data_IF_492583981500
#
_entry.id   IF_492583981500
#
_cell.length_a   1.000
_cell.length_b   1.000
_cell.length_c   1.000
_cell.angle_alpha   90.00
_cell.angle_beta   90.00
_cell.angle_gamma   90.00
#
_symmetry.space_group_name_H-M   'P 1'
#
loop_
_entity.id
_entity.type
_entity.pdbx_description
1 polymer ?
#
# COMPACT_ATOMS: atom_id res chain seq x y z
N UNK A 1 0.91 -22.22 15.62
CA UNK A 1 0.75 -23.97 16.35
C UNK A 1 0.08 -24.42 15.82
N UNK A 2 -0.09 -25.57 14.96
CA UNK A 2 -0.77 -26.14 14.23
C UNK A 2 -1.90 -26.55 15.47
N UNK A 3 -3.10 -26.31 15.10
CA UNK A 3 -4.09 -27.22 15.50
C UNK A 3 -3.70 -28.44 16.22
N UNK A 4 -3.28 -29.73 15.80
CA UNK A 4 -2.99 -30.93 16.16
C UNK A 4 -1.47 -30.87 16.95
N UNK A 5 -1.33 -29.90 17.61
CA UNK A 5 -0.12 -30.02 18.42
C UNK A 5 1.37 -30.41 18.21
N UNK A 6 1.74 -30.90 16.51
CA UNK A 6 2.91 -30.85 15.58
C UNK A 6 3.35 -30.29 15.03
N UNK A 7 4.46 -30.09 15.59
CA UNK A 7 5.28 -28.83 15.46
C UNK A 7 5.48 -29.24 13.95
N UNK A 8 5.37 -27.94 13.33
CA UNK A 8 5.43 -27.94 12.08
C UNK A 8 7.28 -28.19 11.31
N UNK A 9 7.39 -28.88 10.52
CA UNK A 9 8.46 -28.77 10.12
C UNK A 9 9.00 -28.09 9.37
N UNK A 10 10.65 -27.31 9.45
CA UNK A 10 11.24 -26.30 8.26
C UNK A 10 10.65 -26.30 7.07
N UNK A 11 9.94 -27.37 6.30
CA UNK A 11 10.25 -27.10 5.29
C UNK A 11 8.81 -26.94 5.14
N UNK A 12 7.57 -27.53 5.87
CA UNK A 12 6.32 -27.38 5.71
C UNK A 12 5.96 -25.74 6.42
N UNK A 13 6.93 -25.28 7.58
CA UNK A 13 6.51 -23.68 7.86
C UNK A 13 7.05 -22.77 6.56
N UNK A 14 7.77 -23.02 5.83
CA UNK A 14 8.13 -21.82 5.10
C UNK A 14 7.34 -22.28 3.63
N UNK A 15 6.72 -23.53 3.30
CA UNK A 15 5.56 -23.45 2.67
C UNK A 15 4.30 -22.74 2.99
N UNK A 16 3.77 -23.06 4.11
CA UNK A 16 3.21 -22.41 4.42
C UNK A 16 3.11 -20.20 4.41
N UNK A 17 4.52 -20.14 4.64
CA UNK A 17 4.27 -18.76 4.53
C UNK A 17 4.75 -18.37 2.96
N UNK A 18 4.81 -19.15 2.31
CA UNK A 18 5.18 -18.71 0.88
C UNK A 18 3.73 -19.05 0.05
N UNK A 19 2.94 -19.74 0.76
CA UNK A 19 1.12 -19.81 0.10
C UNK A 19 0.30 -18.33 0.64
N UNK A 20 0.19 -18.07 -0.87
CA UNK A 20 -1.19 -17.12 -0.37
C UNK A 20 -2.18 -16.36 -0.84
N UNK A 21 -3.00 -16.35 -0.68
CA UNK A 21 -4.57 -16.38 -0.54
C UNK A 21 -4.36 -15.79 -2.10
N UNK A 22 -5.06 -16.03 -3.36
CA UNK A 22 -5.19 -15.77 -4.44
C UNK A 22 -6.29 -16.35 -5.30
N UNK A 23 -7.02 -15.69 -6.15
CA UNK A 23 -8.27 -16.20 -6.59
C UNK A 23 -8.47 -16.92 -7.58
N UNK A 24 -7.39 -17.82 -7.63
CA UNK A 24 -7.09 -19.30 -8.83
C UNK A 24 -6.46 -19.94 -8.10
N UNK A 25 -6.17 -20.13 -6.67
CA UNK A 25 -5.24 -20.94 -5.99
C UNK A 25 -4.28 -21.12 -6.38
N UNK A 26 -2.85 -21.40 -5.62
CA UNK A 26 -1.91 -21.01 -5.94
C UNK A 26 -1.00 -21.51 -7.73
N UNK A 27 -1.74 -21.80 -8.80
CA UNK A 27 -1.08 -22.10 -9.58
C UNK A 27 -1.22 -21.09 -11.04
N UNK A 28 0.00 -20.49 -11.16
CA UNK A 28 -0.01 -19.56 -11.86
C UNK A 28 0.73 -20.25 -13.03
N UNK A 29 -0.16 -19.87 -14.14
CA UNK A 29 0.14 -20.81 -15.49
C UNK A 29 1.37 -20.43 -16.44
N UNK A 30 1.88 -19.36 -16.49
CA UNK A 30 2.46 -18.28 -17.07
C UNK A 30 3.66 -17.35 -16.14
N UNK A 31 4.37 -16.87 -17.04
CA UNK A 31 5.49 -15.52 -16.01
C UNK A 31 4.58 -14.05 -16.31
N UNK A 32 3.78 -14.31 -16.95
CA UNK A 32 3.13 -12.93 -16.68
C UNK A 32 1.51 -13.64 -16.86
N UNK A 33 0.37 -13.63 -15.95
CA UNK A 33 -0.92 -13.99 -16.00
C UNK A 33 -1.51 -13.16 -15.33
N UNK A 34 -2.16 -11.93 -16.16
CA UNK A 34 -3.46 -10.94 -15.59
C UNK A 34 -4.46 -11.74 -14.95
N UNK A 35 -4.58 -12.76 -15.33
CA UNK A 35 -5.95 -13.78 -14.34
C UNK A 35 -5.91 -13.43 -12.74
N UNK A 36 -4.24 -13.84 -12.70
CA UNK A 36 -3.86 -14.40 -11.35
C UNK A 36 -3.38 -13.07 -10.40
N UNK A 37 -4.28 -13.07 -9.43
CA UNK A 37 -4.83 -11.76 -8.40
C UNK A 37 -4.04 -12.44 -7.31
N UNK A 38 -3.34 -11.93 -6.40
CA UNK A 38 -2.62 -11.46 -4.96
C UNK A 38 -3.82 -11.09 -4.38
N UNK A 39 -5.36 -11.91 -3.72
CA UNK A 39 -6.63 -10.98 -3.06
C UNK A 39 -5.67 -10.59 -1.36
N UNK A 40 -4.54 -11.06 -0.98
CA UNK A 40 -3.86 -10.67 0.03
C UNK A 40 -3.21 -9.10 0.47
N UNK A 41 -2.85 -9.23 -0.72
CA UNK A 41 -1.72 -8.36 -0.80
C UNK A 41 -2.79 -7.15 -1.40
N UNK A 42 -3.69 -7.47 -2.50
CA UNK A 42 -4.39 -6.37 -2.53
C UNK A 42 -5.15 -5.16 -1.41
N UNK A 43 -5.78 -6.82 -0.64
CA UNK A 43 -6.73 -6.23 0.39
C UNK A 43 -6.11 -5.66 1.61
N UNK A 44 -4.86 -6.03 2.44
CA UNK A 44 -3.96 -4.90 2.79
C UNK A 44 -3.14 -3.65 2.23
N UNK A 45 -3.01 -3.72 1.08
CA UNK A 45 -2.76 -2.27 0.22
C UNK A 45 -4.13 -1.59 0.15
N UNK A 46 -5.13 -2.07 -0.38
CA UNK A 46 -6.49 -0.97 -0.19
C UNK A 46 -6.83 -0.50 1.30
N UNK A 47 -6.44 -1.45 2.45
CA UNK A 47 -7.05 -1.02 3.61
C UNK A 47 -6.26 0.00 4.07
N UNK A 48 -4.41 -0.35 3.95
CA UNK A 48 -4.08 1.18 4.64
C UNK A 48 -3.81 1.96 3.23
N UNK A 49 -3.96 2.06 2.33
CA UNK A 49 -4.64 3.11 1.43
C UNK A 49 -5.63 4.04 2.21
N UNK A 50 -7.03 3.77 2.53
CA UNK A 50 -8.51 3.71 2.95
C UNK A 50 -7.42 4.51 4.46
N UNK A 51 -7.16 3.90 4.96
CA UNK A 51 -6.50 4.29 6.43
C UNK A 51 -5.53 5.86 6.07
N UNK A 52 -4.54 5.49 5.25
CA UNK A 52 -3.46 6.92 5.22
C UNK A 52 -4.81 8.09 4.77
N UNK A 53 -5.95 8.26 3.83
CA UNK A 53 -6.66 8.69 3.38
C UNK A 53 -7.51 9.14 4.62
N UNK A 54 -8.02 8.55 5.35
CA UNK A 54 -8.88 8.54 6.67
C UNK A 54 -8.09 9.17 7.89
N UNK A 55 -6.20 9.03 7.96
CA UNK A 55 -5.55 10.07 8.95
C UNK A 55 -5.64 11.02 8.52
N UNK A 56 -5.77 11.74 7.17
CA UNK A 56 -4.56 13.13 6.10
C UNK A 56 -6.78 13.50 6.71
N UNK A 57 -7.26 13.21 6.33
CA UNK A 57 -8.97 14.02 6.51
C UNK A 57 -8.86 14.29 7.34
N UNK A 58 -8.89 13.65 8.81
CA UNK A 58 -9.24 13.45 10.20
C UNK A 58 -8.36 14.72 10.37
N UNK A 59 -7.05 14.99 9.88
CA UNK A 59 -6.26 15.50 10.46
C UNK A 59 -6.70 17.15 9.66
N UNK A 60 -7.03 17.32 8.67
CA UNK A 60 -7.53 18.24 7.99
C UNK A 60 -8.35 18.84 8.56
N UNK A 61 -9.67 18.26 9.09
CA UNK A 61 -10.70 18.46 9.40
C UNK A 61 -10.27 19.38 10.93
N UNK A 62 -9.26 18.54 11.76
CA UNK A 62 -8.82 19.49 13.45
C UNK A 62 -8.05 20.23 13.17
N UNK A 63 -7.28 20.73 11.74
CA UNK A 63 -6.36 22.20 11.53
C UNK A 63 -7.28 23.07 12.33
N UNK A 64 -6.17 23.72 13.17
CA UNK A 64 -6.65 25.56 13.68
C UNK A 64 -5.59 25.97 13.01
N UNK A 65 -5.59 27.64 12.67
CA UNK A 65 -4.80 28.21 12.57
C UNK A 65 -3.95 28.82 13.79
N UNK A 66 -4.19 28.40 15.02
CA UNK A 66 -3.67 28.73 16.30
C UNK A 66 -2.46 27.83 16.59
N UNK A 67 -1.62 27.68 17.86
CA UNK A 67 -0.47 26.32 17.84
C UNK A 67 -1.34 25.12 17.57
N UNK A 68 -0.36 24.68 16.90
CA UNK A 68 -0.77 23.14 16.51
C UNK A 68 -0.86 22.26 17.24
N UNK A 69 -1.38 21.16 17.90
CA UNK A 69 -1.48 20.07 18.51
C UNK A 69 -0.27 19.00 18.19
N UNK A 70 0.68 18.14 18.53
CA UNK A 70 1.20 17.00 18.27
C UNK A 70 1.05 16.29 16.96
N UNK A 71 -0.06 15.91 16.91
CA UNK A 71 -0.36 15.33 15.61
C UNK A 71 -0.56 16.33 14.84
N UNK A 72 -1.27 17.71 14.62
CA UNK A 72 -1.51 18.45 13.53
C UNK A 72 -0.13 18.40 13.18
N UNK A 73 1.26 18.80 14.24
CA UNK A 73 2.58 19.24 13.42
C UNK A 73 3.04 18.18 12.70
N UNK A 74 3.16 17.04 13.77
CA UNK A 74 3.39 16.09 12.38
C UNK A 74 3.37 15.71 11.10
N UNK A 75 1.56 16.09 10.78
CA UNK A 75 0.62 16.21 9.51
C UNK A 75 1.32 16.76 8.82
N UNK A 76 1.69 18.77 9.45
CA UNK A 76 1.90 19.61 8.69
C UNK A 76 3.44 19.34 8.24
N UNK A 77 4.19 19.26 9.44
CA UNK A 77 5.73 18.78 8.37
C UNK A 77 5.99 17.85 7.34
N UNK A 78 4.91 16.96 7.53
CA UNK A 78 5.12 15.87 6.75
C UNK A 78 4.50 16.49 4.94
N UNK A 79 3.76 17.53 5.17
CA UNK A 79 2.95 18.40 4.19
C UNK A 79 3.92 19.24 3.85
N UNK A 80 4.42 19.62 4.44
CA UNK A 80 5.14 20.77 4.40
C UNK A 80 6.59 20.37 3.06
N UNK A 81 7.52 19.19 3.87
CA UNK A 81 8.09 18.08 2.71
C UNK A 81 7.73 17.95 1.89
N UNK A 82 6.84 17.35 1.74
CA UNK A 82 6.55 16.99 0.24
C UNK A 82 6.05 18.26 -0.66
N UNK A 83 5.32 18.90 0.09
CA UNK A 83 4.98 20.63 -0.75
C UNK A 83 6.32 21.30 -1.45
N UNK A 84 7.66 21.64 -0.68
CA UNK A 84 8.43 22.12 -0.99
C UNK A 84 9.48 21.22 -1.91
N UNK A 85 9.52 20.27 -1.67
CA UNK A 85 9.99 18.82 -3.33
C UNK A 85 8.84 18.84 -4.34
N UNK A 86 7.48 19.13 -4.51
CA UNK A 86 6.87 19.34 -5.40
C UNK A 86 6.94 20.88 -6.09
N UNK A 87 7.09 21.76 -5.05
CA UNK A 87 7.52 23.12 -5.61
C UNK A 87 9.06 23.64 -6.18
N UNK A 88 10.27 22.44 -6.13
CA UNK A 88 11.13 22.72 -6.40
C UNK A 88 11.18 21.82 -8.12
N UNK A 89 10.27 21.11 -8.36
CA UNK A 89 10.00 20.15 -9.89
C UNK A 89 9.19 21.21 -10.88
N UNK A 90 7.68 21.33 -9.91
CA UNK A 90 6.72 21.83 -10.47
C UNK A 90 6.39 23.31 -9.96
N UNK A 91 7.19 24.25 -11.29
CA UNK A 91 6.94 25.59 -11.32
C UNK A 91 5.39 26.27 -11.80
N UNK A 92 4.56 25.59 -12.20
CA UNK A 92 2.99 25.91 -12.46
C UNK A 92 2.22 25.62 -11.11
N UNK A 93 1.17 26.37 -10.51
CA UNK A 93 1.34 26.64 -9.38
C UNK A 93 -0.45 25.99 -9.64
N UNK A 94 -0.77 25.52 -10.68
CA UNK A 94 -2.08 25.10 -10.99
C UNK A 94 -2.19 23.53 -10.57
N UNK A 95 -0.64 23.27 -11.29
CA UNK A 95 -0.50 22.03 -11.47
C UNK A 95 -0.27 20.94 -9.97
N UNK A 96 0.61 22.04 -9.17
CA UNK A 96 1.31 21.60 -8.02
C UNK A 96 0.05 21.29 -7.20
N UNK A 97 -1.17 21.68 -7.08
CA UNK A 97 -2.48 21.84 -6.55
C UNK A 97 -2.66 20.73 -6.46
N UNK A 98 -2.95 19.71 -7.40
CA UNK A 98 -3.61 18.57 -7.42
C UNK A 98 -2.15 17.74 -7.38
N UNK A 99 -0.87 17.99 -7.44
CA UNK A 99 0.17 16.71 -7.35
C UNK A 99 0.91 16.51 -5.76
N UNK A 100 0.92 17.77 -5.38
CA UNK A 100 1.54 17.91 -3.97
C UNK A 100 0.54 16.75 -3.17
N UNK A 101 -0.71 16.76 -2.91
CA UNK A 101 -1.68 16.52 -2.11
C UNK A 101 -1.97 14.68 -2.81
N UNK A 102 -1.72 14.74 -3.88
CA UNK A 102 -1.22 13.03 -4.42
C UNK A 102 0.02 12.30 -4.16
N UNK A 103 0.65 13.13 -4.26
CA UNK A 103 2.27 12.71 -3.83
C UNK A 103 2.40 12.72 -2.23
N UNK A 104 1.81 13.41 -1.60
CA UNK A 104 2.01 13.09 -0.27
C UNK A 104 0.89 11.89 0.51
N UNK A 105 -0.52 11.60 -0.23
CA UNK A 105 -1.14 10.21 -0.14
C UNK A 105 0.35 9.09 -0.23
N UNK A 106 0.54 9.12 -1.78
CA UNK A 106 1.26 8.06 -2.52
C UNK A 106 2.42 8.05 -1.61
N UNK A 107 3.22 9.30 -0.72
CA UNK A 107 4.57 8.84 -0.28
C UNK A 107 3.76 8.08 0.95
N UNK A 108 3.03 8.73 1.84
CA UNK A 108 2.15 7.77 3.24
C UNK A 108 1.73 6.60 3.11
N UNK A 109 1.54 6.54 1.70
CA UNK A 109 0.91 4.92 1.36
C UNK A 109 1.73 3.62 1.55
N UNK A 110 3.15 4.42 0.96
CA UNK A 110 4.23 3.22 0.65
C UNK A 110 5.11 3.31 1.79
N UNK A 111 5.06 4.48 2.62
CA UNK A 111 5.62 4.29 3.97
C UNK A 111 5.09 3.53 4.91
N UNK A 112 3.64 3.58 5.10
CA UNK A 112 3.00 2.30 5.70
C UNK A 112 3.10 0.87 5.08
N UNK A 113 2.98 0.73 4.04
CA UNK A 113 3.12 -0.33 3.36
C UNK A 113 4.77 -1.31 4.02
N UNK A 114 5.97 -0.41 3.81
CA UNK A 114 6.54 -0.64 4.46
C UNK A 114 7.37 -0.98 5.46
N UNK A 115 6.53 0.26 6.61
CA UNK A 115 6.78 -0.22 7.54
C UNK A 115 5.48 -1.50 8.58
N UNK A 116 4.89 -2.22 7.56
CA UNK A 116 4.49 -3.10 7.79
C UNK A 116 5.87 -4.42 8.30
N UNK A 117 6.68 -4.16 7.41
CA UNK A 117 8.07 -4.96 7.73
C UNK A 117 8.93 -4.98 8.98
N UNK A 118 8.46 -3.97 9.62
CA UNK A 118 8.60 -3.60 11.12
C UNK A 118 7.75 -4.51 12.02
N UNK A 119 6.75 -4.96 11.81
CA UNK A 119 5.98 -5.97 12.66
C UNK A 119 6.78 -6.76 12.70
N UNK A 120 6.50 -8.30 13.67
CA UNK A 120 6.83 -9.45 13.67
C UNK A 120 6.55 -10.08 12.50
N UNK A 121 6.86 -11.22 11.94
CA UNK A 121 6.49 -11.68 10.79
C UNK A 121 5.34 -12.78 11.05
N UNK A 122 5.01 -13.15 12.02
CA UNK A 122 3.84 -13.82 13.21
C UNK A 122 2.74 -13.27 13.70
N UNK A 123 2.68 -11.82 13.54
CA UNK A 123 1.76 -11.48 14.10
C UNK A 123 0.22 -11.18 13.72
N UNK A 124 0.12 -10.83 12.28
CA UNK A 124 -0.58 -10.30 11.52
C UNK A 124 -1.54 -11.93 10.79
N UNK A 125 -0.43 -12.69 10.87
CA UNK A 125 -0.88 -14.05 10.28
C UNK A 125 -1.66 -14.71 11.44
N UNK A 126 -1.34 -14.79 13.06
CA UNK A 126 -1.65 -15.35 13.99
C UNK A 126 -3.07 -14.85 14.15
N UNK A 127 -3.39 -13.46 13.81
CA UNK A 127 -4.75 -12.70 14.37
C UNK A 127 -5.46 -13.22 13.52
N UNK A 128 -4.92 -13.24 12.05
CA UNK A 128 -5.85 -13.81 10.82
C UNK A 128 -5.98 -15.11 10.97
N UNK A 129 -5.44 -16.20 11.29
CA UNK A 129 -5.33 -17.59 11.90
C UNK A 129 -6.66 -17.51 12.88
N UNK A 130 -6.55 -16.81 14.33
CA UNK A 130 -7.98 -16.95 15.08
C UNK A 130 -9.17 -16.33 14.88
N UNK A 131 -9.11 -15.14 13.84
CA UNK A 131 -10.54 -14.69 13.36
C UNK A 131 -11.00 -15.74 11.97
N UNK A 132 -10.07 -16.28 11.56
CA UNK A 132 -11.01 -17.45 10.48
C UNK A 132 -11.30 -18.61 11.08
N UNK A 133 -10.71 -19.05 12.17
CA UNK A 133 -11.20 -20.06 13.01
C UNK A 133 -12.67 -19.83 13.56
N UNK A 134 -12.68 -18.53 14.16
CA UNK A 134 -13.85 -17.95 14.28
C UNK A 134 -14.88 -17.96 13.65
N UNK A 135 -14.52 -17.75 12.57
CA UNK A 135 -15.87 -17.88 11.24
C UNK A 135 -16.08 -18.65 10.84
N UNK A 136 -15.32 -20.01 11.70
CA UNK A 136 -15.83 -21.38 11.34
C UNK A 136 -14.74 -22.31 10.10
N UNK A 137 -13.99 -21.26 9.45
CA UNK A 137 -13.29 -21.94 8.93
C UNK A 137 -11.92 -22.69 9.38
N UNK A 138 -11.28 -23.80 8.46
CA UNK A 138 -10.07 -24.61 8.84
C UNK A 138 -8.68 -23.58 8.90
N UNK A 139 -8.54 -23.23 10.31
CA UNK A 139 -7.15 -22.53 10.51
C UNK A 139 -6.12 -22.67 9.57
N UNK A 140 -6.26 -24.12 9.10
CA UNK A 140 -5.12 -24.44 7.48
C UNK A 140 -5.12 -23.82 6.57
N UNK A 141 -6.00 -22.93 6.55
CA UNK A 141 -6.59 -22.71 5.26
C UNK A 141 -6.41 -20.85 4.98
N UNK A 142 -5.87 -20.62 6.21
CA UNK A 142 -5.62 -19.16 6.78
C UNK A 142 -4.51 -18.03 6.22
N UNK A 143 -4.43 -17.96 4.40
CA UNK A 143 -3.30 -17.58 4.30
C UNK A 143 -3.39 -16.21 4.23
N UNK A 144 -1.94 -15.49 4.67
CA UNK A 144 -1.97 -14.03 4.57
C UNK A 144 -0.13 -13.62 4.09
N UNK A 145 -0.41 -13.25 3.58
CA UNK A 145 0.49 -12.34 3.20
C UNK A 145 0.98 -10.76 3.87
N UNK A 146 1.53 -10.64 5.19
CA UNK A 146 2.12 -9.57 5.50
C UNK A 146 2.01 -7.88 4.70
N UNK A 147 3.05 -8.21 3.79
CA UNK A 147 3.69 -7.36 3.45
C UNK A 147 3.70 -7.25 1.97
N UNK A 148 2.60 -5.98 1.27
CA UNK A 148 2.22 -6.11 -0.20
C UNK A 148 3.21 -5.63 -0.81
N UNK A 149 4.49 -5.09 -0.38
CA UNK A 149 5.38 -4.62 -1.33
C UNK A 149 6.50 -5.07 -2.10
N UNK A 150 6.07 -6.59 -0.93
CA UNK A 150 7.46 -8.10 -1.43
C UNK A 150 6.63 -8.29 -2.61
N UNK A 151 5.22 -8.25 -3.18
CA UNK A 151 4.65 -8.46 -4.42
C UNK A 151 4.75 -7.71 -5.74
N UNK A 152 5.83 -8.12 -6.35
CA UNK A 152 6.02 -6.96 -7.44
C UNK A 152 4.85 -6.64 -8.37
N UNK A 153 3.96 -7.47 -8.52
CA UNK A 153 2.71 -7.19 -9.31
C UNK A 153 2.44 -5.65 -8.77
N UNK A 154 2.24 -5.71 -7.35
CA UNK A 154 1.71 -4.50 -6.31
C UNK A 154 2.34 -3.24 -6.72
N UNK A 155 4.04 -3.22 -6.66
CA UNK A 155 4.77 -2.94 -6.64
C UNK A 155 4.97 -1.82 -8.06
N UNK A 156 4.57 -2.80 -9.06
CA UNK A 156 4.44 -2.50 -10.91
C UNK A 156 3.37 -1.35 -11.07
N UNK A 157 2.19 -2.20 -10.05
CA UNK A 157 1.10 -1.71 -10.57
C UNK A 157 0.79 -0.01 -9.89
N UNK A 158 1.49 0.12 -8.35
CA UNK A 158 1.52 1.55 -8.22
C UNK A 158 2.34 2.32 -8.94
N UNK A 159 3.65 1.95 -9.20
CA UNK A 159 4.69 3.19 -10.36
C UNK A 159 4.19 3.36 -11.48
N UNK A 160 3.74 2.13 -12.55
CA UNK A 160 2.79 2.21 -13.48
C UNK A 160 1.47 3.30 -13.50
N UNK A 161 0.95 3.45 -12.61
CA UNK A 161 -0.29 4.27 -12.30
C UNK A 161 0.18 5.72 -12.04
N UNK A 162 1.09 5.92 -11.31
CA UNK A 162 1.79 7.49 -10.96
C UNK A 162 2.29 7.53 -12.15
N UNK A 163 2.74 6.94 -12.81
CA UNK A 163 4.03 6.98 -14.65
C UNK A 163 2.90 7.27 -15.56
N UNK A 164 1.50 6.76 -15.31
CA UNK A 164 0.24 7.61 -16.29
C UNK A 164 0.32 8.04 -16.46
N UNK A 165 -0.45 8.61 -14.71
CA UNK A 165 -1.07 9.73 -14.28
C UNK A 165 0.01 11.06 -14.42
N UNK A 166 1.47 10.96 -14.45
CA UNK A 166 2.73 11.87 -14.65
C UNK A 166 2.07 12.29 -16.56
N UNK A 167 2.26 11.36 -17.09
CA UNK A 167 2.08 11.39 -18.64
C UNK A 167 1.11 11.66 -19.07
N UNK A 168 -0.36 11.42 -18.86
CA UNK A 168 -1.45 12.14 -18.73
C UNK A 168 -1.52 13.54 -18.99
N UNK A 169 -1.04 14.17 -17.74
CA UNK A 169 -1.34 15.65 -17.22
C UNK A 169 0.04 16.12 -17.92
N UNK A 170 1.44 15.93 -18.00
CA UNK A 170 2.53 16.32 -19.27
C UNK A 170 1.96 16.68 -20.87
N UNK A 171 1.09 15.91 -21.07
CA UNK A 171 0.48 15.78 -22.66
C UNK A 171 -0.25 16.74 -22.63
N UNK A 172 -1.29 16.55 -21.43
CA UNK A 172 -2.76 17.49 -20.98
C UNK A 172 -1.75 19.06 -21.12
N UNK A 173 -0.65 19.30 -20.84
CA UNK A 173 -0.63 20.90 -19.85
C UNK A 173 0.65 20.96 -21.53
N UNK A 174 1.26 20.51 -21.77
CA UNK A 174 2.50 21.24 -22.72
C UNK A 174 1.76 20.86 -23.99
N UNK A 175 0.15 19.83 -24.39
CA UNK A 175 0.24 19.23 -25.76
C UNK A 175 0.78 18.15 -26.17
N UNK A 176 0.45 17.54 -27.43
CA UNK A 176 1.32 16.75 -27.78
C UNK A 176 2.69 17.15 -28.74
N UNK A 177 2.33 17.89 -29.06
CA UNK A 177 3.76 18.58 -30.02
C UNK A 177 5.02 19.24 -29.09
N UNK A 178 4.67 19.67 -27.62
CA UNK A 178 5.27 20.17 -26.86
C UNK A 178 5.65 19.12 -25.71
N UNK A 179 5.43 18.19 -26.16
CA UNK A 179 5.93 16.59 -25.39
C UNK A 179 6.93 15.99 -26.00
N UNK A 180 6.77 16.00 -27.19
CA UNK A 180 7.84 15.17 -28.36
C UNK A 180 9.13 16.39 -28.29
N UNK A 181 8.99 17.35 -27.90
CA UNK A 181 10.53 18.31 -28.69
C UNK A 181 10.93 18.56 -26.65
#
# INVERSE_FOLDING_TARGET
MAADGKELTAGEYITHHLTHWTNVGNKQEGIVDFGYINLDSLSISAILGVVVCFVLWRAARAATSGVPGRFQAAVELLFEMVDSQAKSVIHNAKSRKMVAPLALVVFMWIFLLNAMDLLPVDLLPAIWTQIYAAAGHDPHHAYLRVVPTADLSTTLGMSVSVLLICLYYNVKIKGLGGWAH
#
